data_IF_748848588071
#
_entry.id   IF_748848588071
#
_cell.length_a   1.000
_cell.length_b   1.000
_cell.length_c   1.000
_cell.angle_alpha   90.00
_cell.angle_beta   90.00
_cell.angle_gamma   90.00
#
_symmetry.space_group_name_H-M   'P 1'
#
loop_
_entity.id
_entity.type
_entity.pdbx_description
1 polymer ?
#
# COMPACT_ATOMS: atom_id res chain seq x y z
N UNK A 1 -27.20 -15.40 50.24
CA UNK A 1 -26.39 -14.59 49.48
C UNK A 1 -25.37 -13.34 50.12
N UNK A 2 -23.98 -13.94 49.89
CA UNK A 2 -23.27 -13.40 51.06
C UNK A 2 -22.50 -13.05 49.97
N UNK A 3 -21.94 -11.69 49.93
CA UNK A 3 -21.06 -10.87 49.64
C UNK A 3 -19.76 -10.79 50.51
N UNK A 4 -19.08 -10.72 49.20
CA UNK A 4 -18.09 -11.04 50.46
C UNK A 4 -16.95 -9.89 49.37
N UNK A 5 -16.54 -8.60 50.14
CA UNK A 5 -15.81 -7.24 50.18
C UNK A 5 -14.54 -7.97 50.19
N UNK A 6 -13.64 -8.20 49.11
CA UNK A 6 -12.25 -8.14 49.82
C UNK A 6 -11.67 -6.64 50.13
N UNK A 7 -10.98 -6.66 50.80
CA UNK A 7 -10.38 -5.46 51.23
C UNK A 7 -9.15 -5.07 50.63
N UNK A 8 -9.26 -3.45 50.17
CA UNK A 8 -8.12 -3.16 49.46
C UNK A 8 -7.17 -2.77 50.35
N UNK A 9 -5.70 -3.25 50.25
CA UNK A 9 -4.60 -2.66 51.11
C UNK A 9 -4.32 -1.31 51.21
N UNK A 10 -4.08 -1.23 52.60
CA UNK A 10 -4.21 0.40 53.39
C UNK A 10 -2.61 0.73 52.81
N UNK A 11 -2.96 2.60 52.65
CA UNK A 11 -1.51 3.05 52.13
C UNK A 11 -0.42 2.89 53.46
N UNK A 12 -1.30 2.61 54.36
CA UNK A 12 0.10 2.11 55.92
C UNK A 12 0.60 1.00 55.52
N UNK A 13 0.34 -0.11 54.80
CA UNK A 13 1.17 -1.39 54.49
C UNK A 13 2.13 -1.04 53.57
N UNK A 14 1.78 -0.09 52.59
CA UNK A 14 2.57 0.33 51.64
C UNK A 14 4.39 1.40 52.09
N UNK A 15 3.63 1.89 53.39
CA UNK A 15 4.95 2.72 53.53
C UNK A 15 6.25 1.82 54.45
N UNK A 16 5.51 0.79 55.21
CA UNK A 16 6.34 -0.06 55.97
C UNK A 16 7.41 -0.88 55.39
N UNK A 17 6.95 -0.86 53.69
CA UNK A 17 7.82 -1.71 53.24
C UNK A 17 9.22 -1.07 52.33
N UNK A 18 8.96 0.22 52.85
CA UNK A 18 10.47 0.92 52.08
C UNK A 18 11.93 0.80 52.79
N UNK A 19 12.56 -0.10 53.66
CA UNK A 19 13.41 -0.40 54.13
C UNK A 19 14.31 -1.58 53.92
N UNK A 20 13.84 -2.31 52.92
CA UNK A 20 14.92 -3.43 52.00
C UNK A 20 14.35 -4.10 51.11
N UNK A 21 14.25 -2.78 50.12
CA UNK A 21 13.69 -3.41 48.50
C UNK A 21 15.17 -4.23 47.89
N UNK A 22 14.96 -5.42 47.73
CA UNK A 22 15.70 -5.99 46.67
C UNK A 22 15.05 -5.88 45.29
N UNK A 23 15.33 -5.16 44.20
CA UNK A 23 15.12 -4.62 43.23
C UNK A 23 14.83 -6.62 42.41
N UNK A 24 13.09 -6.45 42.57
CA UNK A 24 12.59 -7.15 42.26
C UNK A 24 12.50 -7.25 40.69
N UNK A 25 12.63 -8.24 39.92
CA UNK A 25 12.68 -7.89 38.49
C UNK A 25 11.24 -7.82 37.44
N UNK A 26 11.02 -6.92 36.65
CA UNK A 26 10.17 -5.97 36.24
C UNK A 26 9.60 -7.59 36.07
N UNK A 27 7.99 -7.98 36.41
CA UNK A 27 7.06 -8.88 36.22
C UNK A 27 6.20 -8.15 34.95
N UNK A 28 6.02 -9.15 33.64
CA UNK A 28 5.05 -8.95 32.74
C UNK A 28 3.55 -8.27 33.30
N UNK A 29 3.50 -9.06 34.23
CA UNK A 29 2.19 -8.61 35.18
C UNK A 29 1.65 -7.21 35.84
N UNK A 30 3.26 -6.01 35.75
CA UNK A 30 2.77 -5.09 36.15
C UNK A 30 2.82 -4.21 34.87
N UNK A 31 2.95 -4.43 33.63
CA UNK A 31 2.57 -3.80 32.30
C UNK A 31 1.01 -3.59 32.32
N UNK A 32 0.45 -2.60 32.58
CA UNK A 32 -0.90 -2.32 31.86
C UNK A 32 -1.28 -3.01 31.17
N UNK A 33 -2.53 -3.75 30.95
CA UNK A 33 -2.95 -4.39 29.49
C UNK A 33 -3.75 -3.76 28.75
N UNK A 34 -3.04 -2.30 28.28
CA UNK A 34 -3.45 -1.49 27.25
C UNK A 34 -2.44 -1.08 25.87
N UNK A 35 -1.25 -2.15 26.21
CA UNK A 35 -0.53 -2.60 24.76
C UNK A 35 -1.25 -3.73 24.38
N UNK A 36 -2.01 -3.91 23.07
CA UNK A 36 -2.34 -5.44 22.69
C UNK A 36 -0.41 -6.25 22.12
N UNK A 37 -0.58 -7.55 22.35
CA UNK A 37 0.56 -8.09 22.53
C UNK A 37 1.28 -7.64 21.00
N UNK A 38 2.52 -7.50 20.74
CA UNK A 38 2.68 -7.53 18.88
C UNK A 38 2.91 -8.84 18.70
N UNK A 39 2.69 -9.22 17.14
CA UNK A 39 2.53 -9.92 16.25
C UNK A 39 3.89 -10.82 16.49
N UNK A 40 3.58 -12.01 16.55
CA UNK A 40 4.40 -13.11 16.74
C UNK A 40 4.66 -13.84 15.48
N UNK A 41 4.35 -13.56 14.07
CA UNK A 41 4.40 -14.24 13.38
C UNK A 41 6.05 -13.87 12.87
N UNK A 42 6.40 -15.19 12.02
CA UNK A 42 7.85 -15.40 11.71
C UNK A 42 7.22 -15.91 10.24
N UNK A 43 8.30 -15.10 9.49
CA UNK A 43 8.25 -15.41 7.79
C UNK A 43 9.08 -16.53 7.61
N UNK A 44 8.36 -17.38 6.75
CA UNK A 44 8.72 -18.80 6.09
C UNK A 44 10.26 -18.53 5.46
N UNK A 45 10.92 -19.62 5.81
CA UNK A 45 12.25 -19.55 5.79
C UNK A 45 12.57 -19.87 4.29
N UNK A 46 11.47 -20.36 3.12
CA UNK A 46 12.37 -20.64 1.82
C UNK A 46 10.49 -20.52 0.98
N UNK A 47 10.44 -19.72 0.15
CA UNK A 47 9.87 -19.78 -0.88
C UNK A 47 9.98 -20.83 -2.24
N UNK A 48 9.42 -21.68 -2.49
CA UNK A 48 9.76 -22.91 -4.15
C UNK A 48 9.19 -21.66 -5.01
N UNK A 49 8.65 -20.29 -5.02
CA UNK A 49 8.28 -19.56 -6.13
C UNK A 49 8.88 -18.87 -6.90
N UNK A 50 9.26 -18.43 -7.83
CA UNK A 50 10.10 -17.41 -8.75
C UNK A 50 9.42 -16.19 -9.76
N UNK A 51 8.87 -15.21 -9.27
CA UNK A 51 8.19 -14.59 -9.72
C UNK A 51 8.58 -13.01 -9.10
N UNK A 52 8.17 -12.16 -10.78
CA UNK A 52 8.39 -10.77 -10.09
C UNK A 52 7.37 -10.54 -9.38
N UNK A 53 7.63 -9.23 -8.62
CA UNK A 53 6.19 -9.62 -7.34
C UNK A 53 6.80 -7.39 -7.03
N UNK A 54 5.56 -6.66 -7.02
CA UNK A 54 5.47 -5.26 -6.45
C UNK A 54 4.32 -4.81 -5.84
N UNK A 55 5.12 -3.84 -4.89
CA UNK A 55 4.07 -3.61 -3.29
C UNK A 55 4.24 -2.09 -4.04
N UNK A 56 3.50 -1.20 -3.69
CA UNK A 56 3.51 0.19 -3.33
C UNK A 56 2.52 0.90 -2.05
N UNK A 57 3.68 0.79 -1.16
CA UNK A 57 3.26 1.46 -0.07
C UNK A 57 3.41 2.67 0.06
N UNK A 58 1.96 3.27 0.48
CA UNK A 58 1.87 4.57 0.36
C UNK A 58 1.29 5.73 1.64
N UNK A 59 2.32 6.55 2.33
CA UNK A 59 2.15 7.47 3.02
C UNK A 59 1.11 8.60 2.90
N UNK A 60 -0.08 9.07 3.30
CA UNK A 60 -0.67 10.21 3.02
C UNK A 60 -0.28 12.06 3.03
N UNK A 61 -0.38 12.45 3.14
CA UNK A 61 -0.37 13.87 3.65
C UNK A 61 1.11 14.81 3.57
N UNK A 62 2.21 13.87 3.10
CA UNK A 62 3.58 14.15 3.16
C UNK A 62 4.56 13.57 3.95
N UNK A 63 5.58 14.08 4.19
CA UNK A 63 6.19 13.46 5.61
C UNK A 63 7.07 14.90 5.40
N UNK A 64 7.88 15.33 6.81
CA UNK A 64 8.97 16.02 7.44
C UNK A 64 10.18 16.07 6.07
N UNK A 65 9.46 17.23 4.88
CA UNK A 65 10.67 17.15 4.21
C UNK A 65 12.19 17.45 4.39
N UNK A 66 12.60 18.31 5.61
CA UNK A 66 14.06 18.26 5.95
C UNK A 66 14.34 17.56 6.67
N UNK A 67 13.63 16.74 7.44
CA UNK A 67 14.28 15.52 7.60
C UNK A 67 14.57 14.06 6.65
N UNK A 68 13.65 14.18 5.44
CA UNK A 68 13.44 13.37 4.62
C UNK A 68 14.84 13.35 3.99
N UNK A 69 15.16 13.86 3.07
CA UNK A 69 15.53 14.55 1.84
C UNK A 69 17.39 14.48 2.55
N UNK A 70 18.22 13.16 1.92
CA UNK A 70 19.15 13.17 1.88
C UNK A 70 20.36 14.39 1.86
N UNK A 71 21.24 14.69 2.37
CA UNK A 71 21.67 15.86 1.79
C UNK A 71 23.12 15.76 0.33
N UNK A 72 23.26 14.86 0.81
CA UNK A 72 24.27 14.25 -0.82
C UNK A 72 24.22 13.40 -1.16
N UNK A 73 24.50 13.42 -2.84
CA UNK A 73 23.58 12.71 -3.69
C UNK A 73 24.33 11.64 -4.10
N UNK A 74 24.03 10.19 -5.43
CA UNK A 74 24.84 9.12 -5.14
C UNK A 74 25.23 8.49 -4.86
N UNK A 75 25.73 7.17 -5.06
CA UNK A 75 26.68 5.85 -4.26
C UNK A 75 26.96 6.01 -2.64
N UNK A 76 27.10 5.87 -1.58
CA UNK A 76 27.47 6.02 -0.39
C UNK A 76 27.30 7.38 0.01
N UNK A 77 25.52 8.02 -0.14
CA UNK A 77 25.19 9.46 0.52
C UNK A 77 25.04 8.75 1.68
N UNK A 78 25.15 10.29 2.52
CA UNK A 78 24.57 10.18 4.15
C UNK A 78 22.75 9.79 4.46
N UNK A 79 22.70 8.68 4.86
CA UNK A 79 21.31 8.43 5.57
C UNK A 79 20.83 9.73 5.96
N UNK A 80 19.75 10.11 5.58
CA UNK A 80 18.56 11.13 6.28
C UNK A 80 18.36 10.82 7.93
N UNK A 81 17.95 12.19 8.93
CA UNK A 81 17.89 11.53 10.15
C UNK A 81 16.07 10.64 9.83
N UNK A 82 15.52 10.67 8.74
CA UNK A 82 14.21 9.94 9.14
C UNK A 82 14.80 8.17 8.61
N UNK A 83 15.57 8.60 7.40
CA UNK A 83 16.28 6.81 6.66
C UNK A 83 16.94 6.00 7.39
N UNK A 84 17.64 7.15 8.90
CA UNK A 84 17.97 6.11 9.50
C UNK A 84 17.13 4.44 10.24
N UNK A 85 15.84 4.73 10.17
CA UNK A 85 14.96 3.86 10.48
C UNK A 85 15.57 2.49 9.80
N UNK A 86 15.97 2.44 8.02
CA UNK A 86 16.35 1.71 7.19
C UNK A 86 17.57 1.32 7.35
N UNK A 87 18.93 1.39 8.45
CA UNK A 87 19.89 1.58 7.97
C UNK A 87 20.30 0.27 7.65
N UNK A 88 19.78 -0.56 7.97
CA UNK A 88 19.79 -2.26 7.67
C UNK A 88 20.12 -2.77 6.70
N UNK A 89 19.10 -2.09 5.82
CA UNK A 89 18.40 -2.43 4.55
C UNK A 89 19.59 -1.24 3.65
N UNK A 90 20.34 -0.76 3.86
CA UNK A 90 21.04 0.50 3.50
C UNK A 90 21.61 0.27 1.38
N UNK A 91 21.84 -1.28 1.43
CA UNK A 91 22.38 -1.99 0.03
C UNK A 91 21.29 -2.45 -0.97
N UNK A 92 20.23 -1.90 -0.18
CA UNK A 92 18.62 -2.56 -0.58
C UNK A 92 17.28 -1.71 -1.24
N UNK A 93 17.50 -0.43 -0.73
CA UNK A 93 16.68 0.71 -1.58
C UNK A 93 17.70 1.87 -2.15
N UNK A 94 17.00 2.73 -2.78
CA UNK A 94 17.30 3.87 -3.26
C UNK A 94 16.58 5.12 -3.22
N UNK A 95 16.92 6.02 -2.66
CA UNK A 95 15.81 7.66 -2.47
C UNK A 95 15.73 8.62 -3.62
N UNK A 96 14.82 8.67 -3.90
CA UNK A 96 14.84 9.60 -5.01
C UNK A 96 14.01 11.00 -4.41
N UNK A 97 14.75 12.12 -5.22
CA UNK A 97 14.20 13.33 -4.86
C UNK A 97 14.38 13.93 -6.16
N UNK A 98 12.97 15.33 -6.09
CA UNK A 98 13.33 16.07 -7.02
C UNK A 98 11.90 15.74 -8.02
N UNK A 99 11.33 14.80 -8.08
CA UNK A 99 10.05 14.31 -8.74
C UNK A 99 9.20 14.58 -8.84
N UNK A 100 8.36 14.56 -9.44
CA UNK A 100 6.42 14.35 -9.42
C UNK A 100 5.55 14.72 -10.39
N UNK A 101 4.50 14.88 -10.11
CA UNK A 101 3.73 14.52 -11.53
C UNK A 101 3.16 16.19 -11.95
N UNK A 102 3.85 16.29 -13.01
CA UNK A 102 3.71 17.59 -13.75
C UNK A 102 2.22 18.05 -13.91
N UNK A 103 1.22 17.65 -13.81
CA UNK A 103 0.00 17.88 -14.11
C UNK A 103 -0.55 17.77 -12.33
N UNK A 104 -0.23 17.77 -11.26
CA UNK A 104 -0.92 17.65 -10.46
C UNK A 104 -0.81 19.23 -9.94
N UNK A 105 -1.81 19.35 -9.21
CA UNK A 105 -2.05 20.36 -8.84
C UNK A 105 -1.90 20.55 -7.85
N UNK A 106 -1.41 19.35 -6.91
CA UNK A 106 -1.26 19.49 -5.20
C UNK A 106 -2.35 19.47 -4.30
N UNK A 107 -2.29 19.59 -3.38
CA UNK A 107 -3.26 19.51 -2.03
C UNK A 107 -3.79 18.03 -1.80
N UNK A 108 -4.79 17.39 -1.47
CA UNK A 108 -5.03 16.23 -0.92
C UNK A 108 -5.43 15.02 -1.82
N UNK A 109 -5.10 15.45 -3.68
CA UNK A 109 -5.32 14.53 -4.58
C UNK A 109 -4.19 13.48 -5.05
N UNK A 110 -3.15 13.63 -4.10
CA UNK A 110 -1.87 13.04 -3.84
C UNK A 110 -2.28 11.27 -4.23
N UNK A 111 -3.05 10.91 -3.19
CA UNK A 111 -3.77 8.96 -3.40
C UNK A 111 -4.74 8.99 -4.50
N UNK A 112 -4.81 9.76 -5.53
CA UNK A 112 -5.69 10.05 -6.53
C UNK A 112 -4.59 10.06 -7.84
N UNK A 113 -3.04 10.40 -7.64
CA UNK A 113 -2.48 11.06 -8.79
C UNK A 113 -1.37 10.11 -8.44
N UNK A 114 -1.24 9.60 -7.56
CA UNK A 114 0.29 8.97 -7.46
C UNK A 114 0.35 7.67 -8.71
N UNK A 115 -0.44 6.98 -8.37
CA UNK A 115 0.04 5.63 -9.03
C UNK A 115 -0.73 5.84 -10.82
N UNK A 116 -0.93 7.32 -10.92
CA UNK A 116 -1.90 7.18 -11.96
C UNK A 116 -1.27 8.48 -13.11
N UNK A 117 -0.76 9.43 -12.60
CA UNK A 117 0.01 10.78 -12.81
C UNK A 117 -1.04 11.51 -13.27
N UNK A 118 -2.37 11.17 -13.55
CA UNK A 118 -3.62 11.81 -14.14
C UNK A 118 -3.68 12.98 -13.78
N UNK A 119 -3.63 13.88 -15.12
CA UNK A 119 -4.32 15.25 -15.29
C UNK A 119 -5.85 14.98 -14.73
N UNK A 120 -6.36 15.10 -13.59
CA UNK A 120 -7.45 15.51 -12.78
C UNK A 120 -8.29 16.08 -13.43
N UNK A 121 -8.68 17.67 -14.28
CA UNK A 121 -9.36 18.31 -14.72
C UNK A 121 -8.88 18.43 -16.41
N UNK A 122 -8.48 17.06 -16.93
CA UNK A 122 -8.58 16.67 -18.72
C UNK A 122 -9.52 16.83 -19.41
N UNK A 123 -10.35 16.46 -18.95
CA UNK A 123 -12.04 16.26 -19.94
C UNK A 123 -12.80 17.74 -19.57
N UNK A 124 -12.56 18.68 -20.63
CA UNK A 124 -13.55 19.74 -20.43
C UNK A 124 -15.08 19.22 -20.09
N UNK A 125 -15.73 20.25 -18.61
CA UNK A 125 -17.10 19.71 -18.25
C UNK A 125 -17.22 18.99 -17.54
N UNK A 126 -15.85 18.29 -17.13
CA UNK A 126 -15.95 16.81 -16.25
C UNK A 126 -15.07 18.19 -14.91
N UNK A 127 -15.57 17.29 -13.52
CA UNK A 127 -14.96 17.76 -12.32
C UNK A 127 -13.75 17.17 -11.52
N UNK A 128 -13.69 15.85 -12.36
CA UNK A 128 -13.16 14.78 -11.80
C UNK A 128 -12.82 13.89 -12.91
N UNK A 129 -11.56 13.45 -13.41
CA UNK A 129 -11.30 12.60 -14.49
C UNK A 129 -9.89 11.35 -13.69
N UNK A 130 -10.11 9.99 -13.82
CA UNK A 130 -8.51 9.10 -13.72
C UNK A 130 -8.23 8.53 -14.52
N UNK A 131 -7.12 8.02 -14.71
CA UNK A 131 -6.40 7.36 -15.73
C UNK A 131 -6.14 5.48 -15.33
N UNK A 132 -6.13 5.01 -15.91
CA UNK A 132 -5.14 3.14 -15.42
C UNK A 132 -3.89 3.72 -14.73
N UNK A 133 -4.20 2.89 -13.40
CA UNK A 133 -2.69 3.21 -12.64
C UNK A 133 -1.73 1.99 -12.83
N UNK A 134 -0.31 2.32 -12.44
CA UNK A 134 0.64 1.42 -13.04
C UNK A 134 0.67 0.39 -12.19
N UNK A 135 0.44 0.25 -10.67
CA UNK A 135 0.22 -1.32 -10.59
C UNK A 135 -1.18 -1.67 -11.55
N UNK A 136 -2.03 -1.64 -11.96
CA UNK A 136 -3.50 -2.17 -12.75
C UNK A 136 -2.80 -2.42 -14.02
N UNK A 137 -1.99 -1.80 -14.55
CA UNK A 137 -1.36 -2.06 -15.74
C UNK A 137 0.24 -3.37 -15.58
N UNK A 138 0.35 -3.62 -14.24
CA UNK A 138 1.26 -4.69 -13.96
C UNK A 138 0.33 -5.92 -13.66
N UNK A 139 -1.23 -5.37 -13.22
CA UNK A 139 -1.64 -6.51 -12.55
C UNK A 139 -2.66 -7.60 -14.09
N UNK A 140 -2.70 -6.38 -14.40
CA UNK A 140 -3.29 -6.87 -16.19
C UNK A 140 -2.29 -8.32 -16.92
N UNK A 141 -0.94 -8.45 -16.28
CA UNK A 141 0.49 -8.99 -16.94
C UNK A 141 -0.29 -10.42 -16.37
N UNK A 142 0.20 -10.29 -15.13
CA UNK A 142 0.52 -11.54 -13.71
C UNK A 142 -1.09 -12.01 -13.59
N UNK A 143 -1.87 -11.36 -13.46
CA UNK A 143 -3.05 -11.27 -12.60
C UNK A 143 -4.10 -12.50 -13.54
N UNK A 144 -3.37 -12.83 -14.25
CA UNK A 144 -3.52 -14.52 -15.03
C UNK A 144 -3.31 -15.62 -14.48
N UNK A 145 -2.30 -15.50 -14.08
CA UNK A 145 -1.47 -16.69 -13.42
C UNK A 145 -1.87 -16.74 -11.70
N UNK A 146 -1.89 -15.41 -10.95
CA UNK A 146 -2.66 -15.64 -9.67
C UNK A 146 -4.22 -15.49 -9.58
N UNK A 147 -4.72 -15.96 -8.15
CA UNK A 147 -6.07 -15.96 -8.13
C UNK A 147 -6.78 -14.45 -7.90
N UNK A 148 -6.02 -13.64 -7.35
CA UNK A 148 -6.46 -11.94 -7.07
C UNK A 148 -5.35 -11.15 -8.17
N UNK A 149 -5.93 -10.70 -9.09
CA UNK A 149 -5.07 -10.12 -10.38
C UNK A 149 -3.90 -9.20 -9.18
N UNK A 150 -4.80 -8.16 -8.13
CA UNK A 150 -4.31 -7.43 -7.07
C UNK A 150 -4.59 -7.48 -5.91
N UNK A 151 -3.95 -6.72 -5.13
CA UNK A 151 -4.46 -6.28 -3.23
C UNK A 151 -4.44 -5.15 -3.31
N UNK A 152 -6.36 -4.42 -3.23
CA UNK A 152 -6.00 -3.10 -2.92
C UNK A 152 -5.82 -3.00 -1.29
N UNK A 153 -5.25 -2.50 -0.31
CA UNK A 153 -5.07 -2.29 0.97
C UNK A 153 -5.06 -0.57 1.67
N UNK A 154 -5.91 -0.27 2.59
CA UNK A 154 -5.91 0.88 2.80
C UNK A 154 -6.59 1.04 4.56
N UNK A 155 -5.94 2.17 4.75
CA UNK A 155 -6.59 2.58 6.16
C UNK A 155 -7.90 2.70 6.34
N UNK A 156 -8.90 3.11 5.24
CA UNK A 156 -10.45 3.03 5.18
C UNK A 156 -10.24 1.62 4.03
N UNK A 157 -11.87 1.23 3.89
CA UNK A 157 -12.15 -0.22 3.31
C UNK A 157 -13.09 1.07 2.18
N UNK A 158 -13.06 0.52 1.09
CA UNK A 158 -13.85 1.40 -0.22
C UNK A 158 -12.96 2.42 -0.70
N UNK A 159 -13.16 3.47 -1.57
CA UNK A 159 -12.65 4.48 -2.76
C UNK A 159 -12.84 5.39 -2.19
N UNK A 160 -13.33 6.04 -1.22
CA UNK A 160 -13.13 7.47 -0.66
C UNK A 160 -13.89 8.22 -1.82
N UNK A 161 -13.38 9.25 -1.65
CA UNK A 161 -13.98 10.50 -3.07
C UNK A 161 -13.16 11.28 -3.81
N UNK A 162 -13.89 11.50 -5.00
CA UNK A 162 -12.75 12.41 -5.94
C UNK A 162 -12.00 13.08 -5.09
N UNK A 163 -10.90 13.76 -5.45
CA UNK A 163 -9.61 14.29 -5.10
C UNK A 163 -9.38 13.81 -3.27
N UNK A 164 -10.42 12.92 -3.07
CA UNK A 164 -9.92 12.40 -1.15
C UNK A 164 -9.91 11.19 -1.71
N UNK A 165 -9.32 10.14 -2.79
CA UNK A 165 -9.25 8.79 -2.31
C UNK A 165 -8.70 7.96 -1.45
N UNK A 166 -9.21 7.36 -1.03
CA UNK A 166 -9.09 5.95 -0.17
C UNK A 166 -8.31 4.91 -0.49
N UNK A 167 -7.57 4.93 -2.22
CA UNK A 167 -6.95 4.05 -2.53
C UNK A 167 -5.99 4.57 -3.81
N UNK A 168 -5.27 3.80 -4.23
CA UNK A 168 -4.12 4.50 -5.10
C UNK A 168 -4.28 3.56 -6.83
N UNK A 169 -5.41 2.57 -6.78
CA UNK A 169 -5.60 1.67 -8.09
C UNK A 169 -7.15 2.14 -8.36
N UNK A 170 -6.61 2.20 -10.13
CA UNK A 170 -7.67 2.94 -11.01
C UNK A 170 -7.55 1.89 -12.53
N UNK A 171 -8.82 1.57 -12.75
CA UNK A 171 -8.89 0.46 -13.29
C UNK A 171 -8.71 1.26 -14.98
N UNK A 172 -8.56 0.72 -16.17
CA UNK A 172 -8.26 1.01 -17.43
C UNK A 172 -9.52 2.60 -17.75
N UNK A 173 -10.69 2.52 -17.33
CA UNK A 173 -11.37 3.86 -17.27
C UNK A 173 -10.93 4.97 -16.44
N UNK A 174 -10.26 4.60 -15.44
CA UNK A 174 -9.99 5.55 -14.30
C UNK A 174 -11.26 5.22 -13.13
N UNK A 175 -12.04 4.47 -13.41
CA UNK A 175 -12.24 3.88 -11.58
C UNK A 175 -11.44 3.48 -10.58
N UNK A 176 -12.14 3.96 -9.67
CA UNK A 176 -11.05 3.41 -8.56
C UNK A 176 -11.41 2.03 -8.27
N UNK A 177 -10.28 1.94 -7.68
CA UNK A 177 -11.00 -0.04 -7.13
C UNK A 177 -10.60 -0.38 -5.68
N UNK A 178 -11.89 -0.68 -4.47
CA UNK A 178 -12.08 -0.28 -3.35
C UNK A 178 -10.94 -1.32 -2.50
N UNK A 179 -10.62 -0.51 -1.37
CA UNK A 179 -9.62 -0.93 -0.59
C UNK A 179 -9.97 -1.87 0.56
N UNK A 180 -8.91 -2.50 1.14
CA UNK A 180 -9.77 -3.85 2.20
C UNK A 180 -8.79 -3.68 3.50
N UNK A 181 -9.57 -2.85 4.18
CA UNK A 181 -8.57 -2.45 5.89
C UNK A 181 -8.76 -3.62 6.90
N UNK A 182 -9.55 -4.64 6.64
CA UNK A 182 -9.84 -5.76 7.78
C UNK A 182 -9.02 -6.55 8.03
N UNK A 183 -8.08 -7.16 8.55
CA UNK A 183 -7.35 -8.07 8.20
C UNK A 183 -7.71 -9.46 8.52
N UNK A 184 -8.89 -9.42 9.31
CA UNK A 184 -9.91 -10.92 9.19
C UNK A 184 -10.27 -10.68 7.77
N UNK A 185 -11.14 -10.31 7.71
CA UNK A 185 -11.97 -10.31 6.23
C UNK A 185 -10.79 -10.52 4.82
N UNK A 186 -9.86 -10.01 4.80
CA UNK A 186 -8.55 -10.11 4.63
C UNK A 186 -7.89 -11.48 4.22
N UNK A 187 -7.57 -12.22 5.50
CA UNK A 187 -7.00 -13.65 5.62
C UNK A 187 -7.96 -14.38 5.16
N UNK A 188 -9.26 -14.12 5.60
CA UNK A 188 -10.50 -15.03 5.32
C UNK A 188 -11.15 -15.10 4.02
N UNK A 189 -10.67 -14.53 2.87
CA UNK A 189 -10.45 -14.26 1.58
C UNK A 189 -9.47 -14.75 0.77
N UNK A 190 -8.30 -14.65 1.63
CA UNK A 190 -7.13 -14.98 0.84
C UNK A 190 -6.53 -17.06 0.94
N UNK A 191 -6.85 -17.43 2.12
CA UNK A 191 -6.91 -18.54 2.72
C UNK A 191 -7.55 -19.07 2.85
N UNK A 192 -8.83 -18.96 3.91
CA UNK A 192 -9.85 -19.89 4.01
C UNK A 192 -11.10 -20.31 3.38
N UNK A 193 -10.93 -21.81 3.17
CA UNK A 193 -11.75 -22.59 2.30
C UNK A 193 -13.26 -21.88 2.28
N UNK A 194 -13.90 -21.86 1.27
CA UNK A 194 -14.97 -21.37 0.94
C UNK A 194 -15.92 -23.09 1.57
N UNK A 195 -16.94 -22.78 2.08
CA UNK A 195 -17.83 -24.48 2.13
C UNK A 195 -18.22 -24.69 1.36
N UNK A 196 -18.35 -26.09 0.43
CA UNK A 196 -19.34 -26.74 -0.40
C UNK A 196 -20.72 -25.82 -0.84
N UNK A 197 -21.57 -25.06 0.19
CA UNK A 197 -22.91 -24.91 -0.11
C UNK A 197 -22.22 -23.04 -0.48
N UNK A 198 -21.07 -22.50 0.33
CA UNK A 198 -20.78 -21.05 -0.02
C UNK A 198 -20.21 -21.05 -1.79
N UNK A 199 -19.09 -22.44 -1.89
CA UNK A 199 -18.98 -22.40 -3.73
C UNK A 199 -20.27 -22.55 -4.12
N UNK A 200 -21.11 -23.31 -4.23
CA UNK A 200 -22.08 -23.45 -5.10
C UNK A 200 -23.15 -22.31 -4.98
N UNK A 201 -23.01 -21.92 -4.02
CA UNK A 201 -23.77 -19.41 -4.23
C UNK A 201 -23.02 -18.80 -4.84
N UNK A 202 -21.40 -19.18 -4.81
CA UNK A 202 -20.42 -18.31 -5.57
C UNK A 202 -20.41 -18.62 -7.35
N UNK A 203 -20.66 -20.05 -7.32
CA UNK A 203 -20.94 -20.25 -9.51
C UNK A 203 -22.56 -19.84 -9.36
N UNK A 204 -23.39 -19.84 -8.98
CA UNK A 204 -24.93 -19.33 -9.32
C UNK A 204 -24.60 -17.92 -9.38
N UNK A 205 -23.97 -17.26 -8.60
CA UNK A 205 -23.62 -15.97 -8.74
C UNK A 205 -22.80 -15.62 -10.03
N UNK A 206 -21.94 -16.51 -10.32
CA UNK A 206 -21.39 -16.03 -11.42
C UNK A 206 -21.66 -16.40 -12.70
N UNK A 207 -22.68 -17.55 -12.70
CA UNK A 207 -23.68 -17.70 -14.34
C UNK A 207 -24.38 -16.85 -13.90
N UNK A 208 -25.15 -16.21 -13.58
CA UNK A 208 -25.94 -15.23 -13.14
C UNK A 208 -25.77 -14.10 -13.63
N UNK A 209 -24.32 -13.35 -13.18
CA UNK A 209 -23.71 -12.59 -14.01
C UNK A 209 -23.19 -12.47 -15.12
N UNK A 210 -22.70 -13.55 -15.80
CA UNK A 210 -22.51 -13.85 -17.14
C UNK A 210 -23.49 -13.44 -18.21
N UNK A 211 -24.88 -14.53 -17.97
CA UNK A 211 -25.62 -13.74 -18.98
C UNK A 211 -26.43 -12.91 -18.60
N UNK A 212 -26.52 -12.01 -17.54
CA UNK A 212 -26.17 -10.40 -17.25
C UNK A 212 -25.60 -9.63 -18.53
N UNK A 213 -24.09 -10.01 -18.55
CA UNK A 213 -23.27 -9.55 -19.08
C UNK A 213 -23.58 -9.72 -20.89
N UNK A 214 -24.20 -10.73 -20.86
CA UNK A 214 -23.93 -11.36 -22.63
C UNK A 214 -25.99 -10.21 -22.85
N UNK A 215 -26.34 -10.18 -22.57
CA UNK A 215 -27.54 -9.47 -22.47
C UNK A 215 -27.23 -8.08 -22.63
N UNK A 216 -26.69 -7.59 -21.99
CA UNK A 216 -26.03 -5.93 -22.25
C UNK A 216 -25.29 -5.81 -23.24
N UNK A 217 -24.03 -6.79 -23.36
CA UNK A 217 -23.69 -7.07 -24.60
C UNK A 217 -23.98 -7.11 -26.08
N UNK A 218 -25.74 -8.01 -26.43
CA UNK A 218 -26.65 -8.07 -27.27
C UNK A 218 -26.78 -6.71 -27.45
N UNK A 219 -27.55 -6.19 -26.42
CA UNK A 219 -28.21 -4.83 -26.49
C UNK A 219 -27.52 -3.50 -26.99
N UNK A 220 -26.09 -3.54 -26.26
CA UNK A 220 -25.40 -2.39 -27.11
C UNK A 220 -24.69 -2.67 -28.34
N UNK A 221 -24.65 -3.73 -28.71
CA UNK A 221 -24.38 -4.09 -29.88
C UNK A 221 -25.70 -3.79 -31.34
N UNK A 222 -26.45 -3.93 -30.39
CA UNK A 222 -28.10 -2.97 -31.00
C UNK A 222 -27.81 -1.78 -31.10
N UNK A 223 -27.64 -1.02 -30.10
CA UNK A 223 -27.51 0.60 -30.40
C UNK A 223 -26.87 0.86 -30.82
N UNK A 224 -25.12 0.09 -30.39
CA UNK A 224 -24.28 0.70 -31.65
C UNK A 224 -24.46 0.94 -33.36
N UNK A 225 -25.29 0.08 -33.59
CA UNK A 225 -25.38 0.17 -35.23
C UNK A 225 -26.57 1.42 -35.57
N UNK A 226 -27.08 1.80 -34.70
CA UNK A 226 -27.84 3.22 -34.60
C UNK A 226 -27.44 4.62 -34.23
N UNK A 227 -26.47 4.26 -33.29
CA UNK A 227 -25.75 5.75 -33.08
C UNK A 227 -24.54 6.25 -34.19
N UNK A 228 -25.04 7.75 -34.34
CA UNK A 228 -23.99 8.69 -35.22
C UNK A 228 -22.69 8.59 -34.37
N UNK A 229 -21.44 8.84 -35.19
CA UNK A 229 -20.10 8.93 -34.86
C UNK A 229 -19.66 9.27 -33.37
N UNK A 230 -20.35 10.74 -33.03
CA UNK A 230 -20.28 11.24 -31.97
C UNK A 230 -20.25 9.95 -30.85
N UNK A 231 -21.73 9.29 -30.50
CA UNK A 231 -21.81 8.61 -29.45
C UNK A 231 -21.08 7.47 -29.66
N UNK A 232 -21.08 6.33 -30.76
CA UNK A 232 -20.22 5.57 -30.75
C UNK A 232 -19.53 5.34 -29.84
N UNK A 233 -18.09 6.37 -29.87
CA UNK A 233 -16.73 6.11 -29.04
C UNK A 233 -17.39 6.19 -27.31
N UNK A 234 -18.42 6.49 -26.97
CA UNK A 234 -18.85 6.31 -25.65
C UNK A 234 -19.37 4.88 -25.60
N UNK A 235 -20.12 4.27 -26.85
CA UNK A 235 -20.72 3.38 -26.53
C UNK A 235 -18.96 1.98 -26.46
N UNK A 236 -18.06 2.51 -27.78
CA UNK A 236 -16.63 1.71 -27.28
C UNK A 236 -16.08 1.50 -25.87
N UNK A 237 -16.29 2.66 -24.94
CA UNK A 237 -15.70 2.93 -23.75
C UNK A 237 -16.54 1.93 -22.81
N UNK A 238 -18.03 2.07 -22.84
CA UNK A 238 -18.84 0.88 -22.06
C UNK A 238 -18.69 0.23 -22.58
N UNK A 239 -19.02 -0.49 -23.88
CA UNK A 239 -17.96 -2.33 -24.11
C UNK A 239 -17.07 -2.45 -23.56
N UNK A 240 -16.02 -1.73 -23.68
CA UNK A 240 -14.96 -2.23 -23.03
C UNK A 240 -15.00 -2.28 -21.77
N UNK A 241 -15.74 -1.44 -21.12
CA UNK A 241 -15.47 -1.96 -19.32
C UNK A 241 -16.38 -2.90 -19.48
N UNK A 242 -17.70 -3.09 -20.08
CA UNK A 242 -18.15 -4.87 -20.31
C UNK A 242 -17.53 -6.13 -20.08
N UNK A 243 -16.73 -5.53 -21.29
CA UNK A 243 -15.82 -6.81 -21.12
C UNK A 243 -14.54 -7.17 -20.66
N UNK A 244 -14.55 -5.93 -19.87
CA UNK A 244 -13.42 -6.38 -18.49
C UNK A 244 -13.82 -7.19 -17.62
N UNK A 245 -15.61 -6.57 -17.26
CA UNK A 245 -16.14 -7.41 -16.32
C UNK A 245 -16.53 -9.15 -16.28
N UNK A 246 -16.66 -8.72 -17.93
CA UNK A 246 -16.85 -10.48 -18.48
C UNK A 246 -15.70 -11.33 -17.92
N UNK A 247 -14.41 -11.21 -18.42
CA UNK A 247 -13.04 -11.26 -18.04
C UNK A 247 -12.71 -11.42 -16.66
N UNK A 248 -13.26 -10.51 -16.12
CA UNK A 248 -12.84 -11.01 -13.99
C UNK A 248 -13.79 -12.15 -14.28
N UNK A 249 -15.25 -12.00 -13.74
CA UNK A 249 -15.76 -13.10 -14.04
C UNK A 249 -15.43 -14.76 -14.22
N UNK A 250 -14.78 -14.69 -15.74
CA UNK A 250 -14.38 -15.98 -16.04
C UNK A 250 -12.80 -16.43 -15.33
N UNK A 251 -12.72 -15.44 -15.10
CA UNK A 251 -11.11 -15.90 -14.41
C UNK A 251 -11.36 -16.40 -13.33
N UNK A 252 -12.51 -15.59 -12.48
CA UNK A 252 -13.00 -15.93 -10.56
C UNK A 252 -13.38 -17.26 -10.88
N UNK A 253 -14.41 -17.76 -11.91
CA UNK A 253 -14.52 -19.27 -12.60
C UNK A 253 -13.56 -20.19 -12.03
N UNK A 254 -12.04 -20.03 -13.10
CA UNK A 254 -11.28 -20.75 -13.16
C UNK A 254 -10.54 -21.04 -11.95
N UNK A 255 -10.58 -20.48 -11.08
CA UNK A 255 -10.14 -20.03 -9.96
C UNK A 255 -10.86 -21.08 -8.16
N UNK A 256 -12.27 -21.25 -8.87
CA UNK A 256 -12.80 -21.79 -7.78
C UNK A 256 -12.77 -22.94 -7.44
N UNK A 257 -11.97 -24.20 -8.56
CA UNK A 257 -11.89 -25.69 -8.05
C UNK A 257 -10.44 -25.27 -7.70
N UNK A 258 -9.59 -24.66 -7.39
CA UNK A 258 -8.30 -24.39 -6.94
C UNK A 258 -8.32 -24.45 -5.86
N UNK A 259 -7.06 -25.00 -4.87
CA UNK A 259 -7.58 -24.94 -3.64
C UNK A 259 -6.76 -23.57 -3.65
N UNK A 260 -7.07 -22.84 -2.25
CA UNK A 260 -6.31 -21.81 -1.08
C UNK A 260 -5.32 -22.22 -0.56
N UNK A 261 -3.89 -21.45 -0.71
CA UNK A 261 -2.87 -21.74 0.11
C UNK A 261 -3.57 -21.77 1.46
N UNK A 262 -2.97 -23.01 2.46
CA UNK A 262 -3.14 -23.16 3.89
C UNK A 262 -2.07 -22.36 4.88
N UNK A 263 -2.38 -21.42 5.56
CA UNK A 263 -1.61 -20.38 6.05
C UNK A 263 -2.11 -20.32 7.50
N UNK A 264 -1.83 -21.04 8.65
CA UNK A 264 -1.98 -20.99 9.68
C UNK A 264 -2.36 -19.42 10.74
N UNK A 265 -3.13 -18.85 11.35
CA UNK A 265 -3.63 -17.80 12.01
C UNK A 265 -2.84 -17.22 12.90
N UNK A 266 -1.91 -18.24 13.82
CA UNK A 266 -0.81 -18.33 14.31
C UNK A 266 0.10 -17.42 14.51
N UNK A 267 -0.04 -16.51 15.54
CA UNK A 267 0.86 -15.24 15.76
C UNK A 267 0.21 -14.18 14.37
N UNK A 268 -0.68 -14.18 13.95
CA UNK A 268 -1.13 -12.94 13.03
C UNK A 268 -2.25 -12.27 14.41
N UNK A 269 -1.99 -10.69 14.47
CA UNK A 269 -3.04 -9.97 15.36
C UNK A 269 -4.37 -9.47 14.01
N UNK A 270 -4.91 -10.53 14.01
CA UNK A 270 -6.50 -10.42 12.92
C UNK A 270 -7.40 -9.68 13.41
N UNK A 271 -7.24 -9.37 14.33
CA UNK A 271 -8.42 -8.61 15.36
C UNK A 271 -7.88 -7.20 15.12
N UNK A 272 -6.90 -6.90 14.65
CA UNK A 272 -6.28 -5.33 14.96
C UNK A 272 -7.17 -4.22 13.73
N UNK A 273 -7.17 -3.20 14.44
CA UNK A 273 -7.99 -2.16 13.50
C UNK A 273 -7.16 -1.40 12.88
N UNK A 274 -7.39 -0.47 12.27
CA UNK A 274 -7.07 1.15 11.58
C UNK A 274 -7.00 2.27 12.40
N UNK A 275 -8.74 2.47 13.16
CA UNK A 275 -8.78 3.67 13.58
C UNK A 275 -8.55 4.03 15.39
N UNK A 276 -7.50 3.26 16.09
CA UNK A 276 -7.38 4.11 17.33
C UNK A 276 -5.91 3.48 17.40
N UNK A 277 -5.25 4.83 18.24
CA UNK A 277 -4.29 4.35 18.49
C UNK A 277 -3.18 3.39 19.14
N UNK A 278 -3.89 2.17 19.73
CA UNK A 278 -3.29 1.33 20.22
C UNK A 278 -3.25 0.11 19.70
N UNK A 279 -4.27 0.08 17.87
CA UNK A 279 -4.34 -0.94 17.72
C UNK A 279 -2.93 -1.31 15.95
N UNK A 280 -3.12 0.50 15.88
CA UNK A 280 -1.71 0.63 14.67
C UNK A 280 -0.90 0.25 14.26
N UNK A 281 -0.30 -0.06 15.13
CA UNK A 281 1.25 -0.56 15.01
C UNK A 281 0.89 -2.38 14.70
N UNK A 282 0.15 -2.59 15.58
CA UNK A 282 -0.28 -3.86 15.30
C UNK A 282 -0.81 -4.10 13.98
N UNK A 283 -2.13 -3.57 13.60
CA UNK A 283 -2.73 -3.62 12.01
C UNK A 283 -1.71 -3.19 11.15
N UNK A 284 -0.56 -2.30 11.07
CA UNK A 284 0.28 -1.83 9.87
C UNK A 284 0.81 -3.20 9.44
N UNK A 285 1.59 -3.77 11.12
CA UNK A 285 2.38 -5.16 10.79
C UNK A 285 1.51 -6.52 10.21
N UNK A 286 0.17 -6.64 10.80
CA UNK A 286 -0.35 -7.57 10.22
C UNK A 286 -0.88 -7.34 9.13
N UNK A 287 -1.16 -6.74 8.57
CA UNK A 287 -1.08 -6.30 7.01
C UNK A 287 -0.27 -6.13 5.97
N UNK A 288 1.08 -6.00 6.21
CA UNK A 288 2.27 -5.76 5.63
C UNK A 288 2.65 -7.96 5.84
N UNK A 289 2.17 -8.16 7.02
CA UNK A 289 2.46 -10.06 6.74
C UNK A 289 1.23 -10.52 6.29
N UNK A 290 0.19 -10.15 5.81
CA UNK A 290 -0.55 -10.94 4.54
C UNK A 290 -0.25 -10.59 3.40
N UNK A 291 0.55 -9.06 2.69
CA UNK A 291 0.95 -9.18 1.90
C UNK A 291 1.99 -9.94 1.56
N UNK A 292 3.02 -10.15 2.41
CA UNK A 292 4.11 -11.11 2.72
C UNK A 292 3.59 -12.68 2.57
N UNK A 293 2.81 -12.78 3.11
CA UNK A 293 1.51 -13.99 2.93
C UNK A 293 1.18 -14.19 1.64
N UNK A 294 0.56 -13.25 1.01
CA UNK A 294 0.10 -13.33 -0.35
C UNK A 294 0.61 -13.38 -1.15
N UNK A 295 2.17 -12.86 -1.03
CA UNK A 295 3.22 -13.26 -1.88
C UNK A 295 4.20 -14.50 -2.28
N UNK A 296 4.46 -15.23 -0.99
CA UNK A 296 5.03 -16.19 -0.76
C UNK A 296 4.22 -17.45 -0.88
N UNK A 297 2.19 -16.89 -1.32
CA UNK A 297 1.76 -18.42 -1.64
C UNK A 297 0.91 -18.23 -3.12
N UNK A 298 1.43 -17.35 -3.80
CA UNK A 298 1.13 -16.57 -5.35
C UNK A 298 -0.07 -16.39 -5.11
N UNK A 299 -0.33 -16.01 -4.22
CA UNK A 299 -2.50 -15.60 -4.22
C UNK A 299 -2.36 -13.91 -4.69
N UNK A 300 -1.46 -13.28 -5.16
CA UNK A 300 -1.11 -12.36 -6.06
C UNK A 300 0.41 -11.45 -6.21
N UNK A 301 0.81 -11.29 -7.38
CA UNK A 301 1.36 -10.29 -7.30
C UNK A 301 1.98 -8.82 -7.50
N UNK A 302 0.82 -8.45 -7.32
CA UNK A 302 0.34 -6.99 -7.08
C UNK A 302 -0.03 -6.72 -5.82
N UNK A 303 0.67 -5.54 -5.05
CA UNK A 303 -0.23 -5.20 -3.69
C UNK A 303 -0.23 -3.58 -3.96
N UNK A 304 -1.13 -2.78 -3.55
CA UNK A 304 -1.14 -1.16 -3.03
C UNK A 304 -1.71 -1.27 -1.65
N UNK A 305 -0.67 -0.62 -1.24
CA UNK A 305 -1.50 -0.38 0.26
C UNK A 305 -1.50 1.13 1.09
N UNK A 306 -2.13 1.79 0.99
CA UNK A 306 -2.11 3.14 1.64
C UNK A 306 -2.46 3.04 3.51
N UNK A 307 -1.34 3.31 3.62
CA UNK A 307 -0.85 3.25 4.81
C UNK A 307 -1.78 4.33 6.01
N UNK A 308 -2.05 5.07 5.34
CA UNK A 308 -3.43 6.22 6.19
C UNK A 308 -4.21 6.74 5.33
N UNK A 309 -5.09 7.68 5.68
CA UNK A 309 -5.55 8.81 4.47
C UNK A 309 -5.32 9.91 4.48
N UNK A 310 -5.43 10.61 3.19
CA UNK A 310 -5.38 11.79 2.61
C UNK A 310 -6.64 12.55 3.88
N UNK A 311 -5.96 14.07 3.90
CA UNK A 311 -7.12 14.79 4.73
C UNK A 311 -7.42 14.43 5.94
N UNK A 312 -6.72 13.48 6.80
CA UNK A 312 -6.97 12.91 7.51
C UNK A 312 -5.60 11.64 8.61
N UNK A 313 -6.55 10.84 8.60
CA UNK A 313 -5.48 9.45 9.17
C UNK A 313 -4.42 9.58 10.52
N UNK A 314 -4.06 8.46 10.59
CA UNK A 314 -3.50 9.03 12.22
C UNK A 314 -1.76 7.86 12.15
N UNK A 315 -1.24 8.59 12.92
CA UNK A 315 0.40 8.39 13.33
C UNK A 315 0.16 6.92 14.00
N UNK A 316 1.17 6.54 14.22
CA UNK A 316 1.92 5.17 14.95
C UNK A 316 1.34 5.14 16.48
N UNK A 317 1.17 6.67 16.86
CA UNK A 317 0.63 6.80 18.02
C UNK A 317 -0.88 7.13 18.46
N UNK A 318 -1.21 7.11 17.13
CA UNK A 318 -2.65 7.54 17.08
C UNK A 318 -2.61 9.60 16.90
N UNK A 319 -1.86 9.72 16.60
CA UNK A 319 -1.49 11.07 16.56
C UNK A 319 -2.75 11.84 15.33
N UNK A 320 -2.69 12.62 14.97
CA UNK A 320 -3.56 13.55 13.67
C UNK A 320 -2.31 13.52 12.95
N UNK A 321 -2.55 12.75 11.90
CA UNK A 321 -0.92 12.79 10.99
C UNK A 321 -1.27 14.40 9.93
N UNK A 322 -2.74 14.40 9.51
CA UNK A 322 -2.88 15.99 8.65
C UNK A 322 -2.97 16.82 9.67
N UNK A 323 -3.31 17.05 10.88
CA UNK A 323 -2.78 18.53 11.49
C UNK A 323 -1.38 18.60 11.86
N UNK A 324 -0.20 17.75 11.39
CA UNK A 324 0.56 17.92 11.88
C UNK A 324 1.61 18.15 10.78
N UNK A 325 1.35 17.63 9.44
CA UNK A 325 1.73 18.00 8.24
C UNK A 325 1.64 19.33 7.94
N UNK A 326 0.64 20.56 7.98
CA UNK A 326 0.33 21.68 8.56
C UNK A 326 0.82 22.34 9.14
N UNK A 327 2.24 22.10 9.53
CA UNK A 327 3.06 22.71 10.79
C UNK A 327 3.48 24.61 10.23
N UNK A 328 3.10 24.76 9.46
CA UNK A 328 3.37 26.09 9.20
C UNK A 328 4.98 26.59 9.72
N UNK A 329 5.93 25.73 9.77
CA UNK A 329 7.39 25.67 10.50
C UNK A 329 7.75 25.51 11.75
N UNK A 330 6.14 25.50 12.35
CA UNK A 330 6.70 25.07 14.09
C UNK A 330 7.38 23.86 14.25
N UNK A 331 8.28 23.55 15.16
CA UNK A 331 9.65 22.91 15.40
C UNK A 331 8.98 21.60 16.19
N UNK A 332 7.57 21.78 16.94
CA UNK A 332 7.38 20.65 17.74
C UNK A 332 6.53 20.25 16.46
N UNK A 333 5.63 20.42 16.16
CA UNK A 333 4.72 19.44 14.57
C UNK A 333 5.54 18.67 14.24
N UNK A 334 6.88 19.25 13.73
CA UNK A 334 7.89 19.02 12.68
C UNK A 334 8.67 17.84 13.46
N UNK A 335 9.20 17.75 14.82
CA UNK A 335 9.12 16.61 15.06
C UNK A 335 8.34 15.36 15.41
N UNK A 336 6.89 15.99 15.81
CA UNK A 336 6.40 15.09 16.02
C UNK A 336 5.96 14.19 14.51
N UNK A 337 6.32 14.64 13.23
CA UNK A 337 5.75 14.38 12.06
C UNK A 337 7.03 13.61 11.48
N UNK A 338 8.35 13.97 12.01
CA UNK A 338 9.11 12.59 11.79
C UNK A 338 9.21 11.93 12.86
N UNK A 339 8.83 11.83 13.95
CA UNK A 339 8.40 10.32 14.55
C UNK A 339 7.38 9.53 13.56
N UNK A 340 6.31 10.43 13.00
CA UNK A 340 5.30 9.25 12.09
C UNK A 340 6.22 8.93 11.33
N UNK A 341 7.03 9.54 10.91
CA UNK A 341 7.32 9.02 9.34
C UNK A 341 9.00 7.53 9.90
N UNK A 342 8.87 8.11 10.73
CA UNK A 342 10.31 7.31 11.17
C UNK A 342 9.34 5.97 11.85
N UNK A 343 8.08 6.17 12.46
CA UNK A 343 7.36 4.84 12.60
C UNK A 343 7.37 4.38 11.24
N UNK A 344 6.50 4.96 9.98
CA UNK A 344 6.29 3.63 9.02
C UNK A 344 7.25 3.29 8.46
N UNK A 345 8.86 4.16 8.70
CA UNK A 345 9.84 3.87 7.69
C UNK A 345 10.77 2.12 9.06
N UNK A 346 10.04 2.17 10.30
CA UNK A 346 10.17 1.24 10.85
C UNK A 346 9.72 0.23 10.41
N UNK A 347 8.23 0.11 10.15
CA UNK A 347 7.50 -0.92 9.78
C UNK A 347 8.06 -1.53 8.45
N UNK A 348 8.47 -0.59 7.40
CA UNK A 348 9.15 -0.81 6.41
C UNK A 348 9.85 -1.45 6.23
N UNK A 349 10.79 -0.98 7.21
CA UNK A 349 11.94 -2.16 7.49
C UNK A 349 11.92 -3.65 7.91
N UNK A 350 11.01 -3.79 8.60
CA UNK A 350 10.50 -5.43 9.35
C UNK A 350 9.97 -5.83 8.04
N UNK A 351 8.97 -5.41 7.46
CA UNK A 351 8.91 -6.19 6.03
C UNK A 351 9.94 -6.43 4.96
N UNK A 352 10.75 -5.26 4.81
CA UNK A 352 11.96 -5.76 3.75
C UNK A 352 12.89 -6.55 4.26
N UNK A 353 12.81 -7.18 6.07
CA UNK A 353 13.47 -7.75 6.56
C UNK A 353 13.16 -9.44 6.34
N UNK A 354 11.92 -9.11 6.58
CA UNK A 354 10.82 -10.77 6.14
C UNK A 354 11.62 -11.19 4.88
N UNK A 355 10.86 -10.50 3.85
CA UNK A 355 11.30 -10.63 2.32
C UNK A 355 13.26 -11.06 1.86
N UNK A 356 13.95 -10.57 2.65
CA UNK A 356 15.40 -10.56 3.05
C UNK A 356 15.40 -11.66 3.74
N UNK A 357 14.95 -12.33 4.67
CA UNK A 357 15.09 -13.55 5.55
C UNK A 357 14.63 -14.79 4.70
N UNK A 358 13.41 -14.58 3.61
CA UNK A 358 12.93 -15.44 3.04
C UNK A 358 14.22 -16.50 1.66
N UNK A 359 14.26 -17.55 1.76
CA UNK A 359 15.23 -17.65 0.75
C UNK A 359 13.98 -18.08 -0.51
N UNK A 360 14.54 -17.69 -1.67
CA UNK A 360 13.87 -17.89 -3.28
C UNK A 360 14.80 -18.07 -4.03
N UNK A 361 15.06 -19.34 -5.34
CA UNK A 361 16.18 -20.03 -5.41
C UNK A 361 17.43 -19.43 -5.56
N UNK A 362 17.95 -18.21 -6.33
CA UNK A 362 19.34 -18.08 -6.16
C UNK A 362 19.40 -17.01 -5.35
N UNK A 363 18.51 -16.98 -4.82
CA UNK A 363 18.45 -15.51 -3.59
C UNK A 363 17.41 -15.45 -2.61
N UNK A 364 17.59 -13.77 -2.08
CA UNK A 364 16.26 -13.77 -1.29
C UNK A 364 14.38 -13.16 -2.01
N UNK A 365 13.61 -13.18 -1.24
CA UNK A 365 12.52 -13.26 -2.00
C UNK A 365 12.50 -11.86 -1.86
N UNK A 366 12.71 -10.82 -1.41
CA UNK A 366 13.53 -9.06 -1.83
C UNK A 366 13.68 -9.13 -3.32
N UNK A 367 15.20 -9.89 -3.82
CA UNK A 367 15.73 -9.72 -4.72
C UNK A 367 14.56 -9.66 -6.11
N UNK A 368 13.01 -10.50 -5.65
CA UNK A 368 12.21 -10.63 -7.11
C UNK A 368 11.06 -9.71 -6.98
N UNK A 369 10.93 -9.32 -5.65
CA UNK A 369 10.15 -8.00 -4.71
C UNK A 369 10.37 -6.17 -5.04
N UNK A 370 9.95 -5.81 -5.79
CA UNK A 370 10.11 -4.56 -5.87
C UNK A 370 8.53 -3.73 -5.22
N UNK A 371 9.61 -2.99 -3.78
CA UNK A 371 8.54 -1.94 -2.90
C UNK A 371 8.88 -0.78 -3.53
N UNK A 372 7.86 -0.05 -4.06
CA UNK A 372 7.78 1.08 -3.69
C UNK A 372 7.08 2.14 -2.41
N UNK A 373 7.64 2.83 -2.00
CA UNK A 373 6.94 3.31 -0.65
C UNK A 373 7.10 5.15 -1.12
N UNK A 374 6.33 5.84 -0.77
CA UNK A 374 6.23 7.11 -0.76
C UNK A 374 4.96 7.99 -0.40
N UNK A 375 4.74 9.01 -1.07
CA UNK A 375 3.43 9.98 -0.96
C UNK A 375 2.84 11.37 -2.59
N UNK A 376 2.10 11.30 -2.38
CA UNK A 376 1.04 11.95 -3.87
C UNK A 376 1.56 13.03 -3.36
N UNK A 377 2.38 14.31 -2.00
CA UNK A 377 2.73 15.27 -1.65
C UNK A 377 4.00 15.39 -1.10
N UNK A 378 4.27 16.68 -0.90
CA UNK A 378 5.22 16.64 0.24
C UNK A 378 4.47 17.37 1.46
N UNK A 379 4.86 17.37 2.20
CA UNK A 379 4.84 18.57 3.48
C UNK A 379 6.29 19.36 3.02
N UNK A 380 6.10 20.70 2.52
CA UNK A 380 7.07 21.57 2.02
C UNK A 380 7.39 22.28 3.57
N UNK A 381 8.39 23.17 2.81
CA UNK A 381 9.01 23.85 4.10
C UNK A 381 8.43 24.40 5.11
N UNK A 382 6.97 25.26 4.75
CA UNK A 382 5.77 25.50 5.30
C UNK A 382 4.94 24.72 5.70
N UNK A 383 4.65 23.34 5.12
CA UNK A 383 3.73 22.75 5.62
C UNK A 383 2.60 22.64 4.29
N UNK A 384 3.35 23.43 3.11
CA UNK A 384 2.32 23.30 1.95
C UNK A 384 2.23 21.87 1.58
N UNK A 385 1.15 21.59 0.68
CA UNK A 385 1.09 20.14 0.67
C UNK A 385 1.35 20.27 -1.29
N UNK A 386 2.43 20.37 -1.44
CA UNK A 386 2.98 20.52 -2.67
C UNK A 386 3.44 19.15 -3.45
N UNK A 387 3.05 18.81 -4.87
CA UNK A 387 3.45 18.31 -5.49
C UNK A 387 4.23 17.97 -6.70
N UNK A 388 5.28 18.61 -5.61
CA UNK A 388 6.94 18.51 -6.55
C UNK A 388 7.76 18.33 -5.24
N UNK A 389 8.79 17.37 -5.50
CA UNK A 389 9.82 16.88 -4.55
C UNK A 389 9.19 15.92 -3.90
N UNK A 390 8.61 15.24 -4.38
CA UNK A 390 7.91 13.80 -3.83
C UNK A 390 9.08 13.11 -3.18
N UNK A 391 8.22 12.75 -1.46
CA UNK A 391 9.29 11.66 -0.92
C UNK A 391 8.94 10.05 -1.16
N UNK A 392 9.97 9.72 -2.20
CA UNK A 392 10.25 8.18 -2.89
C UNK A 392 11.58 7.59 -2.38
N UNK A 393 11.05 6.25 -2.21
CA UNK A 393 12.29 5.15 -2.29
C UNK A 393 11.41 3.99 -2.86
N UNK A 394 12.34 3.37 -3.29
CA UNK A 394 12.66 2.18 -3.91
C UNK A 394 13.06 1.19 -3.72
N UNK A 395 12.98 -0.39 -3.30
CA UNK A 395 13.56 -1.14 -2.54
C UNK A 395 13.22 -2.63 -3.39
N UNK A 396 14.24 -3.68 -3.55
CA UNK A 396 14.02 -4.80 -3.74
C UNK A 396 14.21 -4.96 -5.05
N UNK A 397 14.22 -5.75 -6.16
CA UNK A 397 13.81 -6.03 -7.46
C UNK A 397 15.24 -6.28 -7.85
N UNK A 398 16.61 -6.85 -7.62
CA UNK A 398 17.88 -6.76 -7.73
C UNK A 398 17.98 -8.11 -9.13
N UNK A 399 17.47 -8.85 -8.99
CA UNK A 399 17.40 -9.94 -9.82
C UNK A 399 16.17 -9.46 -10.96
N UNK A 400 15.42 -8.76 -11.23
CA UNK A 400 14.64 -7.54 -11.66
C UNK A 400 15.57 -7.04 -12.74
N UNK A 401 16.51 -6.44 -12.07
CA UNK A 401 17.50 -5.40 -12.84
C UNK A 401 17.41 -4.03 -12.18
N UNK A 402 16.90 -3.95 -10.69
CA UNK A 402 17.30 -2.83 -9.65
C UNK A 402 18.58 -2.99 -9.40
N UNK A 403 19.18 -1.60 -9.03
CA UNK A 403 20.18 -1.52 -8.50
C UNK A 403 20.36 -0.44 -7.26
N UNK A 404 20.63 -1.09 -6.15
CA UNK A 404 20.45 -0.40 -5.38
C UNK A 404 21.78 1.16 -4.77
N UNK A 405 21.23 1.37 -3.40
CA UNK A 405 22.43 2.13 -2.50
C UNK A 405 22.59 3.45 -2.79
N UNK A 406 21.87 4.40 -3.44
CA UNK A 406 22.06 5.37 -3.98
C UNK A 406 20.79 6.53 -3.58
N UNK A 407 21.29 7.70 -3.93
CA UNK A 407 20.54 8.91 -4.05
C UNK A 407 20.65 9.04 -5.27
N UNK A 408 19.14 9.50 -5.78
CA UNK A 408 18.89 9.95 -7.18
C UNK A 408 18.23 11.04 -6.83
N UNK A 409 19.42 12.20 -6.85
CA UNK A 409 18.57 13.52 -6.93
C UNK A 409 18.39 14.36 -8.02
N UNK A 410 17.06 14.82 -8.22
CA UNK A 410 17.24 15.06 -9.56
C UNK A 410 16.18 16.93 -9.20
N UNK A 411 16.67 18.04 -10.29
CA UNK A 411 16.35 19.16 -10.13
C UNK A 411 14.79 19.22 -9.95
N UNK A 412 14.52 19.55 -8.44
CA UNK A 412 13.09 20.23 -8.06
C UNK A 412 12.46 21.28 -8.81
N UNK A 413 13.30 22.37 -9.85
CA UNK A 413 12.89 23.67 -10.54
C UNK A 413 12.26 22.66 -11.76
N UNK A 414 12.89 21.72 -12.09
CA UNK A 414 12.61 21.00 -13.57
C UNK A 414 11.66 20.03 -13.35
N UNK A 415 11.17 19.79 -12.26
CA UNK A 415 9.62 18.52 -12.05
C UNK A 415 10.16 17.83 -12.65
N UNK A 416 10.66 16.65 -12.46
CA UNK A 416 10.88 15.76 -13.56
C UNK A 416 9.76 14.67 -13.38
N UNK A 417 9.32 14.20 -14.52
CA UNK A 417 7.94 13.21 -14.13
C UNK A 417 8.52 12.07 -13.37
N UNK A 418 7.10 11.85 -12.07
CA UNK A 418 7.58 10.64 -10.99
C UNK A 418 7.26 9.36 -12.69
N UNK A 419 6.01 9.41 -13.40
CA UNK A 419 6.17 8.35 -14.59
C UNK A 419 7.22 7.83 -14.81
N UNK A 420 8.54 8.46 -14.71
CA UNK A 420 9.58 7.55 -15.51
C UNK A 420 9.93 6.64 -14.17
N UNK A 421 9.58 6.89 -12.78
CA UNK A 421 9.51 5.82 -12.32
C UNK A 421 8.78 4.38 -12.31
N UNK A 422 7.48 4.56 -12.39
CA UNK A 422 6.17 3.84 -12.54
C UNK A 422 6.73 3.51 -13.99
N UNK A 423 6.80 3.84 -15.08
CA UNK A 423 7.48 3.06 -16.52
C UNK A 423 8.56 1.92 -16.40
N UNK A 424 9.50 2.54 -15.03
CA UNK A 424 10.31 1.17 -14.70
C UNK A 424 10.24 0.32 -14.09
N UNK A 425 9.31 0.35 -13.32
CA UNK A 425 8.75 -0.58 -12.11
C UNK A 425 7.71 -1.65 -13.25
N UNK A 426 6.85 -0.87 -13.97
CA UNK A 426 6.06 -1.43 -14.74
C UNK A 426 6.74 -2.51 -15.61
N UNK A 427 7.81 -2.01 -16.49
CA UNK A 427 8.64 -2.74 -17.41
C UNK A 427 9.51 -3.88 -16.78
N UNK A 428 9.63 -3.61 -15.39
CA UNK A 428 10.30 -4.41 -14.60
C UNK A 428 9.95 -5.76 -14.04
N UNK A 429 8.48 -5.25 -13.98
CA UNK A 429 7.32 -6.60 -13.78
C UNK A 429 7.28 -7.24 -15.39
N UNK A 430 7.76 -6.76 -16.37
CA UNK A 430 7.87 -7.74 -17.46
C UNK A 430 6.75 -7.31 -18.54
N UNK A 431 6.20 -5.98 -17.97
CA UNK A 431 5.09 -5.30 -19.55
C UNK A 431 5.68 -4.54 -20.37
N UNK A 432 5.23 -4.74 -21.65
CA UNK A 432 5.89 -4.54 -22.61
C UNK A 432 5.30 -3.09 -23.33
N UNK A 433 5.70 -2.02 -22.27
CA UNK A 433 5.21 -0.53 -22.80
C UNK A 433 6.26 0.62 -23.35
N UNK A 434 6.10 1.25 -24.23
CA UNK A 434 7.01 2.19 -24.30
C UNK A 434 6.69 3.63 -23.60
N UNK A 435 5.82 3.73 -23.30
CA UNK A 435 5.39 5.12 -22.12
C UNK A 435 4.57 4.72 -21.17
N UNK A 436 4.05 5.13 -20.27
CA UNK A 436 3.12 5.37 -19.05
C UNK A 436 2.99 6.59 -18.95
N UNK A 437 1.60 7.12 -18.84
CA UNK A 437 1.24 8.80 -18.37
C UNK A 437 2.04 9.56 -19.24
N UNK A 438 2.59 10.65 -18.49
CA UNK A 438 3.47 11.53 -18.93
C UNK A 438 5.32 10.99 -18.74
N UNK A 439 5.17 9.93 -19.12
CA UNK A 439 7.06 9.16 -18.44
C UNK A 439 7.49 9.81 -20.10
N UNK A 440 8.81 10.39 -19.52
CA UNK A 440 9.76 10.73 -20.84
C UNK A 440 10.62 9.60 -21.15
N UNK A 441 10.42 8.31 -19.80
CA UNK A 441 11.48 7.75 -20.66
C UNK A 441 11.46 6.56 -19.35
N UNK A 442 12.46 6.03 -18.91
CA UNK A 442 12.47 5.10 -17.81
C UNK A 442 13.31 5.81 -17.01
N UNK A 443 13.80 5.24 -15.57
CA UNK A 443 14.94 6.35 -14.83
C UNK A 443 16.28 5.10 -14.59
N UNK A 444 16.71 6.48 -15.29
CA UNK A 444 18.42 5.28 -15.68
C UNK A 444 18.66 5.48 -14.24
N UNK A 445 19.76 4.42 -14.17
CA UNK A 445 20.45 4.70 -12.73
C UNK A 445 19.35 3.68 -11.41
N UNK A 446 18.52 3.60 -11.83
CA UNK A 446 17.49 2.52 -10.27
C UNK A 446 17.60 1.01 -10.98
#
# INVERSE_FOLDING_TARGET
MFHIRRPALSRRHLLRAAGAAVALPFLDAMLPHALAAPSTFKSWEKSNLSHPRMICCYVPNGVNIVEWVPQDAGTGYTLSPTLEALKEHRGEFSVLSGLGHPHSEGGHSGADTWLTAAHLKSKPGADYTNTLSADQLAAAKHGRETRYPSLQLGDMSGTGAAGHSHTLSFDINGTPLPTENSPRRLFERLFVAESAGDRAATMKRYAERRSILDDIAADAQTLDRRLGTGDRRKMDEYLSSVRETEKQVERLQSWIDRPKAEVPETGLQLSSQPGNAHDRPMWIDVMLELAYLAFITDTTRVITFEWSREAGGYGGGGENHHELSHHGGDAGMLSKLAVIDKFHLSRLGRFLGMLRSTEEGDGAMLDRTMVLYGSGMNSGKGGEHSPKNLPLLVAGGQKLGLTHGRHLAFDVEKHPPMSNVLLTLVQKMGVEVEAFADSTGTLTGL
#
